data_IF_435384029071
#
_entry.id   IF_435384029071
#
_cell.length_a   1.000
_cell.length_b   1.000
_cell.length_c   1.000
_cell.angle_alpha   90.00
_cell.angle_beta   90.00
_cell.angle_gamma   90.00
#
_symmetry.space_group_name_H-M   'P 1'
#
loop_
_entity.id
_entity.type
_entity.pdbx_description
1 polymer ?
#
# COMPACT_ATOMS: atom_id res chain seq x y z
N UNK A 1 -17.92 13.06 -9.92
CA UNK A 1 -18.53 12.63 -8.27
C UNK A 1 -16.92 11.71 -8.19
N UNK A 2 -15.67 12.28 -7.78
CA UNK A 2 -14.79 11.81 -7.29
C UNK A 2 -14.34 11.79 -6.32
N UNK A 3 -14.90 12.75 -4.88
CA UNK A 3 -14.62 12.70 -3.92
C UNK A 3 -14.78 11.29 -3.10
N UNK A 4 -16.06 10.83 -3.24
CA UNK A 4 -16.48 9.35 -2.72
C UNK A 4 -15.50 8.28 -2.83
N UNK A 5 -14.86 8.35 -3.84
CA UNK A 5 -13.30 7.23 -4.45
C UNK A 5 -12.33 7.40 -3.64
N UNK A 6 -11.97 8.71 -3.86
CA UNK A 6 -10.70 9.15 -3.64
C UNK A 6 -10.30 9.02 -1.71
N UNK A 7 -11.75 9.04 -1.47
CA UNK A 7 -11.66 8.77 0.13
C UNK A 7 -11.54 7.43 0.41
N UNK A 8 -12.73 6.73 -0.02
CA UNK A 8 -12.16 5.35 0.30
C UNK A 8 -10.88 4.77 0.11
N UNK A 9 -10.07 4.97 -1.17
CA UNK A 9 -8.87 4.62 -1.58
C UNK A 9 -8.07 5.26 -0.95
N UNK A 10 -8.11 6.31 0.26
CA UNK A 10 -6.94 6.55 1.29
C UNK A 10 -6.97 6.04 2.71
N UNK A 11 -8.31 5.10 2.54
CA UNK A 11 -8.66 4.70 3.97
C UNK A 11 -8.03 3.33 4.27
N UNK A 12 -7.97 3.31 2.61
CA UNK A 12 -7.28 1.60 2.42
C UNK A 12 -5.84 1.38 2.51
N UNK A 13 -5.50 2.63 1.56
CA UNK A 13 -3.69 2.35 1.82
C UNK A 13 -3.55 2.82 3.04
N UNK A 14 -4.33 3.50 4.14
CA UNK A 14 -3.79 4.21 5.71
C UNK A 14 -4.31 2.60 6.43
N UNK A 15 -4.97 1.63 5.98
CA UNK A 15 -4.95 0.14 6.95
C UNK A 15 -3.55 -0.20 6.40
N UNK A 16 -3.47 -0.71 4.78
CA UNK A 16 -2.25 -1.40 4.59
C UNK A 16 -0.87 -0.91 4.76
N UNK A 17 -1.18 0.60 4.92
CA UNK A 17 0.23 1.10 5.27
C UNK A 17 0.41 1.02 7.17
N UNK A 18 -0.84 0.84 8.09
CA UNK A 18 -0.13 0.43 9.47
C UNK A 18 0.03 -0.97 9.64
N UNK A 19 -0.59 -1.92 8.81
CA UNK A 19 -0.52 -3.55 8.58
C UNK A 19 0.97 -3.39 8.76
N UNK A 20 1.74 -3.22 7.62
CA UNK A 20 2.54 -3.30 6.97
C UNK A 20 3.63 -2.75 8.06
N UNK A 21 3.36 -1.81 9.05
CA UNK A 21 4.66 -1.15 9.67
C UNK A 21 4.61 -1.96 11.23
N UNK A 22 3.00 -2.75 11.62
CA UNK A 22 2.74 -3.88 13.06
C UNK A 22 3.91 -4.66 12.24
N UNK A 23 3.44 -5.28 11.34
CA UNK A 23 4.21 -6.65 10.46
C UNK A 23 5.48 -6.00 10.57
N UNK A 24 6.03 -5.21 10.21
CA UNK A 24 7.91 -4.85 10.05
C UNK A 24 8.61 -5.14 11.54
N UNK A 25 7.74 -4.23 12.64
CA UNK A 25 7.78 -4.05 13.95
C UNK A 25 8.11 -5.58 14.69
N UNK A 26 7.00 -6.45 14.13
CA UNK A 26 6.95 -7.57 15.12
C UNK A 26 7.94 -8.63 13.67
N UNK A 27 8.62 -8.15 12.66
CA UNK A 27 9.63 -8.92 13.05
C UNK A 27 9.12 -9.95 11.33
N UNK A 28 7.92 -9.86 10.89
CA UNK A 28 7.58 -10.27 9.89
C UNK A 28 8.28 -9.64 8.49
N UNK A 29 8.96 -10.98 7.89
CA UNK A 29 9.23 -10.50 6.35
C UNK A 29 8.52 -10.97 5.27
N UNK A 30 7.50 -11.71 5.63
CA UNK A 30 6.72 -12.20 4.50
C UNK A 30 5.57 -11.74 4.65
N UNK A 31 4.99 -11.37 2.93
CA UNK A 31 3.35 -10.52 3.16
C UNK A 31 2.85 -10.96 1.91
N UNK A 32 1.30 -11.17 2.18
CA UNK A 32 0.39 -11.46 1.53
C UNK A 32 -0.47 -10.60 1.35
N UNK A 33 -0.83 -10.01 0.46
CA UNK A 33 -1.71 -8.45 0.39
C UNK A 33 -2.58 -9.19 -0.50
N UNK A 34 -3.97 -9.50 -0.06
CA UNK A 34 -5.11 -9.68 -0.30
C UNK A 34 -5.84 -8.36 -0.83
N UNK A 35 -5.71 -7.13 -1.68
CA UNK A 35 -6.36 -6.30 -2.17
C UNK A 35 -7.42 -6.36 -3.34
N UNK A 36 -8.88 -5.93 -2.79
CA UNK A 36 -9.84 -6.15 -3.83
C UNK A 36 -9.83 -4.15 -5.02
N UNK A 37 -9.42 -3.64 -4.05
CA UNK A 37 -9.08 -2.40 -5.13
C UNK A 37 -8.11 -2.32 -6.13
N UNK A 38 -8.41 -2.86 -7.30
CA UNK A 38 -7.34 -2.89 -8.36
C UNK A 38 -6.38 -1.49 -8.74
N UNK A 39 -7.03 -0.47 -8.19
CA UNK A 39 -5.88 0.69 -8.30
C UNK A 39 -4.88 0.58 -7.07
N UNK A 40 -4.69 0.21 -6.39
CA UNK A 40 -4.24 0.04 -4.58
C UNK A 40 -3.15 -1.05 -5.23
N UNK A 41 -3.68 -1.91 -5.79
CA UNK A 41 -2.59 -3.26 -6.18
C UNK A 41 -1.92 -2.81 -7.11
N UNK A 42 -2.37 -1.90 -8.62
CA UNK A 42 -1.90 -1.59 -9.51
C UNK A 42 -0.26 -0.51 -8.86
N UNK A 43 -0.67 0.30 -7.71
CA UNK A 43 0.19 1.48 -7.31
C UNK A 43 0.67 0.54 -6.34
N UNK A 44 0.68 -0.19 -6.26
CA UNK A 44 2.02 -1.28 -4.92
C UNK A 44 2.50 -1.85 -6.02
N UNK A 45 2.35 -2.03 -6.92
CA UNK A 45 3.32 -3.43 -8.06
C UNK A 45 3.75 -2.51 -9.11
N UNK A 46 3.83 -1.57 -10.02
CA UNK A 46 3.92 -0.82 -10.91
C UNK A 46 5.05 0.11 -10.17
N UNK A 47 4.96 0.55 -8.68
CA UNK A 47 5.83 1.35 -7.99
C UNK A 47 5.94 2.97 -8.58
N UNK A 48 4.73 2.69 -9.09
CA UNK A 48 4.45 4.46 -9.75
C UNK A 48 3.51 5.05 -8.79
N UNK A 49 4.35 6.04 -7.94
CA UNK A 49 4.27 7.37 -6.91
C UNK A 49 3.78 8.45 -7.62
N UNK A 50 4.29 8.11 -9.58
CA UNK A 50 4.23 9.57 -10.01
C UNK A 50 2.55 9.85 -10.33
N UNK A 51 1.33 9.22 -10.73
CA UNK A 51 -0.02 9.70 -10.69
C UNK A 51 -0.51 10.02 -9.99
N UNK A 52 -0.19 9.70 -8.98
CA UNK A 52 -1.20 10.12 -7.42
C UNK A 52 -0.89 10.69 -6.30
N UNK A 53 -0.99 12.13 -6.46
CA UNK A 53 -0.01 12.77 -4.97
C UNK A 53 -0.69 12.38 -3.48
N UNK A 54 -0.64 10.81 -3.22
CA UNK A 54 -0.68 10.84 -1.84
C UNK A 54 0.43 10.06 -1.50
N UNK A 55 0.65 10.40 -0.45
CA UNK A 55 1.55 10.57 0.86
C UNK A 55 2.00 9.22 1.33
N UNK A 56 0.69 8.49 1.44
CA UNK A 56 0.07 6.95 2.36
C UNK A 56 0.93 5.67 0.93
N UNK A 57 0.57 5.85 -0.38
CA UNK A 57 1.19 5.23 -1.28
C UNK A 57 2.49 4.91 -1.45
N UNK A 58 3.30 6.51 -1.53
CA UNK A 58 4.79 6.56 -1.39
C UNK A 58 5.42 6.24 0.13
N UNK A 59 4.79 5.88 1.22
CA UNK A 59 5.26 5.00 2.59
C UNK A 59 5.05 3.63 2.10
N UNK A 60 3.98 3.17 1.75
CA UNK A 60 3.63 1.73 0.98
C UNK A 60 5.10 1.46 0.26
N UNK A 61 5.43 1.75 -0.80
CA UNK A 61 6.18 1.56 -1.85
C UNK A 61 7.71 1.53 -0.96
N UNK A 62 7.87 2.57 -0.34
CA UNK A 62 9.11 2.39 0.43
C UNK A 62 9.14 1.45 1.53
N UNK A 63 8.22 1.34 2.28
CA UNK A 63 8.50 -0.08 3.18
C UNK A 63 8.19 -1.32 2.69
N UNK A 64 7.73 -1.51 0.88
CA UNK A 64 7.52 -2.39 0.75
C UNK A 64 9.50 -2.72 0.26
N UNK A 65 10.09 -2.00 0.06
CA UNK A 65 11.36 -1.53 -0.82
C UNK A 65 12.11 -2.16 0.36
N UNK A 66 11.86 -2.34 1.45
CA UNK A 66 12.78 -2.85 2.58
C UNK A 66 13.29 -4.73 2.59
N UNK A 67 13.56 -5.60 2.93
CA UNK A 67 13.76 -6.97 2.63
C UNK A 67 12.34 -7.73 2.82
N UNK A 68 11.19 -7.29 2.38
CA UNK A 68 10.31 -8.26 2.22
C UNK A 68 9.97 -8.90 0.80
N UNK A 69 9.63 -10.22 1.52
CA UNK A 69 8.97 -11.02 0.40
C UNK A 69 7.34 -11.10 0.06
N UNK A 70 7.15 -10.18 -1.29
CA UNK A 70 6.09 -9.78 -1.62
C UNK A 70 5.51 -10.62 -2.06
N UNK A 71 4.47 -11.14 -1.75
CA UNK A 71 3.22 -11.90 -2.81
C UNK A 71 1.70 -11.07 -2.73
N UNK A 72 1.27 -10.83 -3.83
CA UNK A 72 0.10 -10.62 -4.03
C UNK A 72 -0.97 -11.15 -4.75
#
# INVERSE_FOLDING_TARGET
>A
MKIGKERIFKVEARAILKRLQIAWEAGYRHLELECDDAMVVESILVGEVAVNRMTELRLINQLLKCNWSVQI
#
